data_IF_951086540811
#
_entry.id   IF_951086540811
#
_cell.length_a   1.000
_cell.length_b   1.000
_cell.length_c   1.000
_cell.angle_alpha   90.00
_cell.angle_beta   90.00
_cell.angle_gamma   90.00
#
_symmetry.space_group_name_H-M   'P 1'
#
loop_
_entity.id
_entity.type
_entity.pdbx_description
1 polymer ?
#
# COMPACT_ATOMS: atom_id res chain seq x y z
N UNK A 1 -6.91 7.11 -26.99
CA UNK A 1 -6.84 6.56 -25.25
C UNK A 1 -7.96 6.12 -24.97
N UNK A 2 -7.98 5.00 -24.32
CA UNK A 2 -9.50 4.52 -23.89
C UNK A 2 -9.26 5.28 -22.44
N UNK A 3 -11.01 5.43 -22.07
CA UNK A 3 -10.75 5.64 -20.22
C UNK A 3 -10.14 4.48 -19.32
N UNK A 4 -10.70 3.48 -19.97
CA UNK A 4 -9.88 2.42 -19.13
C UNK A 4 -8.54 2.25 -19.35
N UNK A 5 -7.89 2.53 -19.89
CA UNK A 5 -6.75 2.37 -20.47
C UNK A 5 -5.97 3.57 -19.72
N UNK A 6 -6.30 4.65 -19.62
CA UNK A 6 -5.69 5.75 -18.37
C UNK A 6 -5.92 5.22 -17.27
N UNK A 7 -6.92 4.37 -17.07
CA UNK A 7 -7.05 4.68 -15.67
C UNK A 7 -6.60 3.39 -15.16
N UNK A 8 -5.68 2.43 -15.74
CA UNK A 8 -5.01 1.26 -15.76
C UNK A 8 -3.22 2.06 -15.70
N UNK A 9 -3.40 2.83 -16.23
CA UNK A 9 -2.15 3.56 -16.08
C UNK A 9 -1.98 4.91 -14.32
N UNK A 10 -2.78 4.68 -14.36
CA UNK A 10 -3.02 5.59 -12.97
C UNK A 10 -2.77 4.53 -11.79
N UNK A 11 -3.34 3.44 -12.01
CA UNK A 11 -3.76 1.87 -11.01
C UNK A 11 -1.91 1.85 -10.81
N UNK A 12 -1.56 1.73 -12.06
CA UNK A 12 0.55 1.51 -11.91
C UNK A 12 1.09 2.18 -11.41
N UNK A 13 0.97 3.83 -11.69
CA UNK A 13 1.91 4.43 -10.85
C UNK A 13 1.17 5.18 -9.48
N UNK A 14 0.15 4.56 -9.20
CA UNK A 14 0.02 4.60 -7.71
C UNK A 14 1.15 3.68 -7.02
N UNK A 15 1.05 2.22 -7.41
CA UNK A 15 1.44 1.07 -7.12
C UNK A 15 3.04 1.12 -7.18
N UNK A 16 3.58 2.00 -8.55
CA UNK A 16 5.00 2.37 -8.22
C UNK A 16 5.34 3.28 -6.90
N UNK A 17 4.67 4.37 -6.90
CA UNK A 17 4.53 5.32 -5.84
C UNK A 17 4.33 4.41 -4.36
N UNK A 18 3.72 3.62 -4.00
CA UNK A 18 3.31 2.76 -2.78
C UNK A 18 4.83 1.74 -2.52
N UNK A 19 5.40 1.63 -3.82
CA UNK A 19 6.72 0.49 -3.70
C UNK A 19 7.35 1.30 -3.43
N UNK A 20 8.30 3.02 -3.93
CA UNK A 20 8.86 4.31 -3.22
C UNK A 20 8.27 4.01 -1.81
N UNK A 21 7.22 4.12 -1.66
CA UNK A 21 6.98 4.71 -0.38
C UNK A 21 6.96 3.33 0.78
N UNK A 22 7.06 2.12 0.49
CA UNK A 22 7.12 1.15 1.38
C UNK A 22 8.49 0.78 1.14
N UNK A 23 9.45 0.41 0.39
CA UNK A 23 11.11 0.94 0.37
C UNK A 23 11.53 1.93 1.12
N UNK A 24 10.94 3.07 1.13
CA UNK A 24 11.56 4.26 1.91
C UNK A 24 11.89 3.86 3.58
N UNK A 25 10.45 3.34 3.88
CA UNK A 25 9.75 3.11 4.92
C UNK A 25 11.28 1.62 5.14
N UNK A 26 11.43 1.09 4.37
CA UNK A 26 12.02 -0.01 4.67
C UNK A 26 13.67 0.17 5.54
N UNK A 27 14.16 1.14 4.59
CA UNK A 27 15.64 1.58 4.83
C UNK A 27 15.50 3.12 5.80
N UNK A 28 14.21 3.44 5.95
CA UNK A 28 14.16 4.71 6.83
C UNK A 28 15.15 4.69 8.39
N UNK A 29 14.78 3.26 8.64
CA UNK A 29 15.83 3.37 10.23
C UNK A 29 17.33 3.59 9.79
N UNK A 30 17.92 2.90 8.80
CA UNK A 30 19.54 3.32 7.93
C UNK A 30 19.84 4.98 7.65
N UNK A 31 18.70 5.43 7.55
CA UNK A 31 18.50 7.01 6.79
C UNK A 31 18.36 7.91 7.94
N UNK A 32 19.00 8.98 8.31
CA UNK A 32 18.97 9.84 9.33
C UNK A 32 17.76 10.85 8.76
N UNK A 33 16.43 10.39 9.27
CA UNK A 33 15.64 11.32 9.08
C UNK A 33 15.05 12.63 9.46
N UNK A 34 15.10 13.58 8.69
CA UNK A 34 14.69 14.90 9.09
C UNK A 34 14.18 15.62 10.12
N UNK A 35 12.75 14.44 10.64
CA UNK A 35 11.91 14.78 11.24
C UNK A 35 11.57 13.40 12.62
N UNK A 36 12.40 13.41 13.63
CA UNK A 36 11.62 12.48 14.38
C UNK A 36 10.60 11.74 14.49
N UNK A 37 9.87 11.85 13.72
CA UNK A 37 8.42 11.44 13.31
C UNK A 37 8.57 10.59 12.08
N UNK A 38 9.63 9.90 11.02
CA UNK A 38 9.39 9.25 10.43
C UNK A 38 9.59 7.47 10.97
N UNK A 39 8.92 7.28 11.92
CA UNK A 39 9.42 5.69 12.65
C UNK A 39 8.40 4.56 11.76
N UNK A 40 8.50 3.58 11.52
CA UNK A 40 7.79 2.94 11.52
C UNK A 40 6.98 2.26 12.48
N UNK A 41 5.43 1.64 12.20
CA UNK A 41 4.65 1.42 12.96
C UNK A 41 5.28 0.49 14.04
N UNK A 42 5.35 0.88 14.98
CA UNK A 42 5.50 0.16 16.14
C UNK A 42 4.77 -1.02 16.76
N UNK A 43 4.73 -2.29 16.44
CA UNK A 43 3.42 -3.11 16.77
C UNK A 43 4.53 -3.97 18.01
N UNK A 44 3.99 -4.28 19.43
CA UNK A 44 4.44 -5.26 20.32
C UNK A 44 4.24 -6.55 19.58
N UNK A 45 5.52 -7.52 19.81
CA UNK A 45 5.70 -9.03 19.02
C UNK A 45 5.45 -9.01 17.56
N UNK A 46 5.48 -7.96 16.55
CA UNK A 46 5.60 -7.65 15.25
C UNK A 46 6.93 -6.74 14.93
N UNK A 47 8.15 -7.38 13.93
CA UNK A 47 9.31 -6.97 13.54
C UNK A 47 8.78 -5.68 12.86
N UNK A 48 9.51 -4.58 13.18
CA UNK A 48 9.37 -2.89 12.59
C UNK A 48 9.32 -2.93 11.13
N UNK A 49 9.73 -3.43 10.22
CA UNK A 49 9.89 -4.09 8.90
C UNK A 49 8.76 -4.50 8.45
N UNK A 50 8.24 -5.60 9.15
CA UNK A 50 7.52 -6.50 8.58
C UNK A 50 6.13 -5.87 7.87
N UNK A 51 5.52 -4.68 8.34
CA UNK A 51 4.42 -4.25 7.80
C UNK A 51 4.83 -2.98 6.79
N UNK A 52 6.31 -2.97 6.59
CA UNK A 52 6.80 -2.53 5.23
C UNK A 52 6.59 -3.26 4.12
N UNK A 53 7.16 -4.48 4.33
CA UNK A 53 7.51 -5.64 3.67
C UNK A 53 6.14 -6.18 2.94
N UNK A 54 4.79 -6.51 3.61
CA UNK A 54 3.64 -6.69 3.54
C UNK A 54 3.02 -5.42 2.38
N UNK A 55 3.32 -3.96 2.86
CA UNK A 55 2.79 -3.46 1.97
C UNK A 55 3.56 -3.17 0.66
N UNK A 56 5.16 -3.70 0.49
CA UNK A 56 5.89 -3.93 -0.61
C UNK A 56 5.19 -4.71 -1.53
N UNK A 57 4.95 -5.88 -0.78
CA UNK A 57 4.79 -7.07 -1.70
C UNK A 57 2.67 -6.79 -2.74
N UNK A 58 2.38 -6.69 -1.33
CA UNK A 58 0.97 -5.83 -1.70
C UNK A 58 0.80 -4.81 -3.27
N UNK A 59 1.87 -3.92 -2.51
CA UNK A 59 1.72 -3.07 -4.39
C UNK A 59 2.64 -3.81 -5.23
N UNK A 60 2.98 -4.77 -4.70
CA UNK A 60 4.12 -4.96 -6.23
C UNK A 60 3.09 -5.85 -7.05
N UNK A 61 2.16 -6.32 -5.72
CA UNK A 61 1.27 -7.54 -6.94
C UNK A 61 0.40 -6.57 -7.64
N UNK A 62 -0.13 -5.70 -7.19
CA UNK A 62 -1.02 -4.71 -7.52
C UNK A 62 -0.58 -3.56 -9.10
N UNK A 63 0.85 -3.92 -9.10
CA UNK A 63 1.44 -4.30 -10.49
C UNK A 63 1.32 -5.05 -11.72
N UNK A 64 1.34 -6.65 -10.82
CA UNK A 64 1.16 -7.68 -12.14
C UNK A 64 -0.27 -7.46 -11.89
N UNK A 65 -1.40 -7.24 -10.98
CA UNK A 65 -2.87 -7.01 -11.61
C UNK A 65 -3.31 -6.52 -12.52
N UNK A 66 -2.54 -4.83 -12.72
CA UNK A 66 -2.88 -3.84 -13.47
C UNK A 66 -2.42 -4.02 -15.02
N UNK A 67 -0.96 -5.04 -14.93
CA UNK A 67 -0.83 -4.95 -15.86
C UNK A 67 -1.44 -6.17 -16.91
N UNK A 68 -2.18 -6.45 -16.31
CA UNK A 68 -3.45 -7.63 -17.33
C UNK A 68 -2.41 -8.89 -17.03
N UNK A 69 -1.45 -9.41 -16.34
CA UNK A 69 -0.73 -10.73 -16.18
C UNK A 69 -2.11 -11.69 -15.47
N UNK A 70 -2.11 -11.41 -14.42
CA UNK A 70 -3.60 -11.90 -13.90
C UNK A 70 -5.01 -11.23 -13.91
N UNK A 71 -5.85 -12.07 -14.78
CA UNK A 71 -7.10 -12.15 -15.55
C UNK A 71 -8.34 -12.22 -14.15
N UNK A 72 -7.87 -13.23 -12.97
CA UNK A 72 -8.66 -14.18 -12.54
C UNK A 72 -9.33 -13.49 -11.70
N UNK A 73 -10.84 -13.26 -11.19
CA UNK A 73 -11.10 -12.44 -10.28
C UNK A 73 -11.18 -12.61 -8.80
N UNK A 74 -10.66 -13.91 -8.61
CA UNK A 74 -10.69 -14.43 -7.27
C UNK A 74 -9.46 -13.92 -6.68
N UNK A 75 -8.88 -13.77 -7.22
CA UNK A 75 -7.02 -13.15 -6.84
C UNK A 75 -7.13 -11.62 -6.82
N UNK A 76 -8.31 -11.22 -7.70
CA UNK A 76 -8.33 -9.88 -7.28
C UNK A 76 -8.83 -9.42 -6.59
N UNK A 77 -9.52 -10.10 -6.16
CA UNK A 77 -10.88 -9.85 -4.51
C UNK A 77 -10.19 -10.16 -3.52
N UNK A 78 -9.06 -11.43 -3.18
CA UNK A 78 -8.22 -11.70 -2.54
C UNK A 78 -7.14 -10.24 -2.31
N UNK A 79 -6.76 -10.05 -2.92
CA UNK A 79 -5.75 -8.69 -3.18
C UNK A 79 -5.99 -7.55 -2.14
N UNK A 80 -7.62 -7.19 -3.12
CA UNK A 80 -8.52 -5.82 -2.35
C UNK A 80 -9.13 -6.19 -0.85
N UNK A 81 -9.46 -7.62 -0.73
CA UNK A 81 -9.69 -7.76 0.72
C UNK A 81 -8.71 -7.24 1.82
N UNK A 82 -7.39 -8.33 1.63
CA UNK A 82 -6.42 -8.21 2.24
C UNK A 82 -5.85 -6.65 1.94
N UNK A 83 -6.18 -5.61 1.55
CA UNK A 83 -5.59 -4.27 1.37
C UNK A 83 -6.50 -3.51 2.25
N UNK A 84 -7.58 -3.80 2.25
CA UNK A 84 -8.63 -2.99 3.22
C UNK A 84 -8.67 -3.90 4.49
N UNK A 85 -8.25 -4.81 4.77
CA UNK A 85 -7.96 -5.18 5.94
C UNK A 85 -6.80 -4.59 6.90
N UNK A 86 -5.62 -4.63 5.99
CA UNK A 86 -4.47 -4.84 6.00
C UNK A 86 -3.99 -2.90 6.75
N UNK A 87 -4.75 -1.92 5.80
CA UNK A 87 -4.81 -0.35 6.26
C UNK A 87 -6.23 0.03 7.25
N UNK A 88 -7.68 -1.01 7.66
CA UNK A 88 -8.75 -1.09 8.82
C UNK A 88 -7.61 -1.22 9.80
N UNK A 89 -6.71 -2.46 10.20
CA UNK A 89 -5.98 -2.71 11.28
C UNK A 89 -4.69 -1.93 11.34
N UNK A 90 -4.22 -1.85 10.50
CA UNK A 90 -3.04 -0.54 11.19
C UNK A 90 -3.44 0.35 11.40
N UNK A 91 -3.89 1.03 10.83
CA UNK A 91 -5.06 2.56 10.82
C UNK A 91 -5.60 2.51 12.08
N UNK A 92 -6.31 1.68 12.30
CA UNK A 92 -7.52 1.37 13.64
C UNK A 92 -6.27 1.58 14.85
N UNK A 93 -4.74 0.74 14.56
CA UNK A 93 -3.96 0.45 15.63
C UNK A 93 -2.99 1.83 15.67
N UNK A 94 -2.92 2.62 14.84
CA UNK A 94 -2.37 3.85 14.67
C UNK A 94 -3.22 4.57 15.86
N UNK A 95 -4.28 5.17 15.42
CA UNK A 95 -5.30 6.03 16.09
C UNK A 95 -5.21 5.79 17.49
N UNK A 96 -5.46 3.91 17.98
CA UNK A 96 -5.89 4.11 18.78
C UNK A 96 -4.31 4.31 20.14
N UNK A 97 -3.05 4.07 19.36
CA UNK A 97 -2.09 4.75 20.29
C UNK A 97 -1.24 5.97 19.96
N UNK A 98 -2.05 6.85 19.31
CA UNK A 98 -1.52 8.04 18.84
C UNK A 98 -0.73 8.17 18.27
N UNK A 99 -0.47 7.32 17.32
CA UNK A 99 1.08 7.23 16.52
C UNK A 99 0.73 7.90 15.19
N UNK A 100 2.03 8.75 15.01
CA UNK A 100 1.54 9.18 13.41
C UNK A 100 2.75 9.24 12.87
N UNK A 101 2.48 8.44 11.22
CA UNK A 101 3.50 8.38 10.65
C UNK A 101 3.11 8.94 9.06
N UNK A 102 3.00 9.73 8.88
CA UNK A 102 2.79 10.80 7.40
C UNK A 102 2.95 9.69 6.17
N UNK A 103 4.15 8.81 5.92
CA UNK A 103 4.25 8.17 4.96
C UNK A 103 3.46 6.59 4.79
N UNK A 104 3.18 6.30 5.90
CA UNK A 104 2.12 5.45 6.32
C UNK A 104 0.76 5.57 6.11
N UNK A 105 0.15 6.57 6.65
CA UNK A 105 -1.04 7.33 5.86
C UNK A 105 -1.04 7.63 4.58
N UNK A 106 0.42 7.93 3.44
CA UNK A 106 0.39 8.10 2.37
C UNK A 106 0.09 6.68 1.66
N UNK A 107 0.62 5.52 2.26
CA UNK A 107 0.25 4.38 1.86
C UNK A 107 -0.78 4.28 2.11
N UNK A 108 -1.76 4.20 2.75
CA UNK A 108 -2.86 3.75 2.99
C UNK A 108 -3.76 4.20 2.13
N UNK A 109 -3.29 5.81 1.83
CA UNK A 109 -4.54 6.45 0.86
C UNK A 109 -3.83 6.11 -0.28
N UNK A 110 -3.06 5.60 -1.11
CA UNK A 110 -2.50 4.90 -2.16
C UNK A 110 -3.30 3.69 -2.52
N UNK A 111 -3.52 2.89 -1.26
CA UNK A 111 -3.76 1.64 -1.20
C UNK A 111 -5.61 1.68 -1.56
N UNK A 112 -6.00 2.42 -0.87
CA UNK A 112 -7.44 2.95 -0.50
C UNK A 112 -7.99 3.33 -2.35
N UNK A 113 -6.96 4.41 -2.83
CA UNK A 113 -6.87 4.74 -4.15
C UNK A 113 -7.05 3.53 -5.10
N UNK A 114 -6.18 2.55 -5.49
CA UNK A 114 -5.71 1.69 -6.11
C UNK A 114 -7.06 0.64 -6.33
N UNK A 115 -7.38 0.07 -4.58
CA UNK A 115 -8.24 -0.73 -4.65
C UNK A 115 -10.01 0.03 -5.38
N UNK A 116 -9.97 1.47 -5.44
CA UNK A 116 -11.30 1.96 -5.96
C UNK A 116 -10.98 2.36 -7.52
N UNK A 117 -9.97 2.44 -7.88
CA UNK A 117 -9.98 2.14 -9.28
C UNK A 117 -9.90 0.41 -9.49
N UNK A 118 -9.36 -0.16 -9.12
CA UNK A 118 -9.59 -1.76 -9.47
C UNK A 118 -10.94 -1.76 -9.50
N UNK A 119 -11.67 -1.65 -8.52
CA UNK A 119 -13.20 -1.95 -9.05
C UNK A 119 -13.72 -1.17 -9.82
N UNK A 120 -13.25 0.17 -10.26
CA UNK A 120 -13.83 0.56 -11.67
C UNK A 120 -13.41 -0.03 -13.17
N UNK A 121 -12.23 -0.75 -12.80
CA UNK A 121 -11.61 -1.20 -14.04
C UNK A 121 -11.87 -2.97 -13.97
N UNK A 122 -12.30 -3.75 -13.06
CA UNK A 122 -12.01 -5.09 -12.90
C UNK A 122 -13.46 -5.66 -12.53
N UNK A 123 -14.07 -4.74 -11.86
CA UNK A 123 -15.78 -4.97 -11.28
C UNK A 123 -16.65 -4.69 -11.97
#
# INVERSE_FOLDING_TARGET
MSRLDSMKQVGLVLGVAGIADSLYLLFADSISCFTDVCGTLRIPFVPEHLPAIFGLLWFAFSLVIFWGILKNRVYIDLWRFSGIFGIAFLGTYAVVNSYFCPFCFTAYAFGIAQIAISERVFG
#
